data_IF_542710405339
#
_entry.id   IF_542710405339
#
_cell.length_a   1.000
_cell.length_b   1.000
_cell.length_c   1.000
_cell.angle_alpha   90.00
_cell.angle_beta   90.00
_cell.angle_gamma   90.00
#
_symmetry.space_group_name_H-M   'P 1'
#
loop_
_entity.id
_entity.type
_entity.pdbx_description
1 polymer ?
#
# COMPACT_ATOMS: atom_id res chain seq x y z
N UNK A 1 2.01 -8.67 -12.26
CA UNK A 1 2.30 -6.96 -11.34
C UNK A 1 2.42 -7.86 -9.75
N UNK A 2 3.10 -7.16 -8.87
CA UNK A 2 3.55 -7.66 -7.68
C UNK A 2 3.39 -6.53 -6.61
N UNK A 3 2.52 -6.99 -5.72
CA UNK A 3 1.73 -5.74 -4.65
C UNK A 3 2.28 -4.69 -4.56
N UNK A 4 4.41 -4.61 -4.54
CA UNK A 4 4.31 -3.60 -3.94
C UNK A 4 4.20 -2.39 -5.57
N UNK A 5 4.40 -2.91 -6.42
CA UNK A 5 4.10 -2.00 -7.62
C UNK A 5 2.52 -1.85 -7.88
N UNK A 6 1.94 -2.18 -7.25
CA UNK A 6 0.36 -1.68 -7.15
C UNK A 6 0.01 -0.41 -5.76
N UNK A 7 1.09 -0.68 -4.75
CA UNK A 7 1.03 0.34 -3.58
C UNK A 7 1.73 1.32 -4.47
N UNK A 8 2.77 1.45 -5.27
CA UNK A 8 3.34 2.40 -5.58
C UNK A 8 2.64 3.12 -7.12
N UNK A 9 2.28 2.18 -7.78
CA UNK A 9 0.97 2.91 -8.43
C UNK A 9 -0.25 3.64 -7.21
N UNK A 10 -0.81 3.18 -6.56
CA UNK A 10 -1.89 3.87 -5.68
C UNK A 10 -1.00 5.29 -5.10
N UNK A 11 0.18 5.25 -4.74
CA UNK A 11 1.16 6.42 -4.24
C UNK A 11 1.33 7.47 -5.37
N UNK A 12 1.26 6.89 -6.12
CA UNK A 12 1.89 7.81 -7.23
C UNK A 12 0.42 8.91 -7.53
N UNK A 13 -0.74 7.54 -7.70
CA UNK A 13 -1.96 8.76 -8.15
C UNK A 13 -3.04 9.40 -7.15
N UNK A 14 -2.33 9.18 -6.09
CA UNK A 14 -2.85 9.87 -5.09
C UNK A 14 -2.09 10.66 -4.86
N UNK A 15 -0.69 10.95 -4.99
CA UNK A 15 0.12 11.93 -4.68
C UNK A 15 -0.15 12.60 -3.19
N UNK A 16 -0.63 11.92 -2.40
CA UNK A 16 -0.96 12.23 -0.55
C UNK A 16 -0.56 11.13 -0.06
N UNK A 17 0.09 11.15 1.26
CA UNK A 17 0.07 10.03 2.04
C UNK A 17 -1.04 9.45 2.47
N UNK A 18 -0.83 7.89 2.22
CA UNK A 18 -2.00 7.41 2.25
C UNK A 18 -1.45 6.15 4.17
N UNK A 19 -2.66 5.69 4.55
CA UNK A 19 -2.71 4.86 5.29
C UNK A 19 -2.94 3.43 4.55
N UNK A 20 -2.12 2.22 5.02
CA UNK A 20 -2.08 0.96 5.03
C UNK A 20 -3.03 0.00 4.66
N UNK A 21 -4.62 0.90 5.45
CA UNK A 21 -5.69 0.57 5.26
C UNK A 21 -6.81 1.17 3.59
N UNK A 22 -6.12 2.28 3.90
CA UNK A 22 -6.36 2.92 3.08
C UNK A 22 -5.56 2.46 0.79
N UNK A 23 -4.53 2.19 1.29
CA UNK A 23 -4.18 1.83 0.19
C UNK A 23 -4.51 0.28 -0.29
N UNK A 24 -4.97 -0.32 0.52
CA UNK A 24 -5.62 -2.10 0.58
C UNK A 24 -6.90 -2.06 -0.11
N UNK A 25 -7.76 -0.53 0.41
CA UNK A 25 -9.04 -0.33 -0.29
C UNK A 25 -8.59 0.39 -1.26
N UNK A 26 -8.10 1.04 -1.72
CA UNK A 26 -7.87 1.11 -3.42
C UNK A 26 -7.60 0.71 -3.93
N UNK A 27 -6.71 -0.41 -3.75
CA UNK A 27 -6.29 -1.56 -4.64
C UNK A 27 -7.38 -2.48 -4.68
N UNK A 28 -7.92 -2.92 -3.57
CA UNK A 28 -8.93 -4.06 -4.19
C UNK A 28 -10.02 -3.41 -4.88
N UNK A 29 -10.91 -1.97 -4.57
CA UNK A 29 -11.88 -1.64 -5.40
C UNK A 29 -11.60 -0.88 -6.64
N UNK A 30 -10.00 -0.61 -7.46
CA UNK A 30 -10.12 -0.29 -8.49
C UNK A 30 -9.14 -1.91 -8.84
N UNK A 31 -8.93 -2.69 -8.72
CA UNK A 31 -8.79 -4.03 -9.01
C UNK A 31 -7.37 -3.99 -9.16
N UNK A 32 -6.26 -3.84 -8.85
CA UNK A 32 -5.06 -3.00 -9.32
C UNK A 32 -4.09 -4.29 -9.52
N UNK A 33 -4.72 -5.13 -7.83
CA UNK A 33 -3.75 -6.57 -8.00
C UNK A 33 -4.90 -7.62 -7.47
N UNK A 34 -5.00 -8.53 -8.03
CA UNK A 34 -5.30 -9.73 -7.56
C UNK A 34 -4.47 -11.07 -6.63
N UNK A 35 -4.80 -11.62 -5.46
CA UNK A 35 -4.15 -12.34 -5.12
C UNK A 35 -4.66 -13.84 -5.99
N UNK A 36 -4.02 -14.86 -6.29
CA UNK A 36 -4.24 -16.28 -6.65
C UNK A 36 -5.65 -17.49 -6.06
N UNK A 37 -5.58 -16.98 -4.69
CA UNK A 37 -7.25 -17.34 -3.92
C UNK A 37 -8.33 -16.14 -4.38
N UNK A 38 -7.80 -14.89 -4.83
CA UNK A 38 -8.85 -13.95 -5.02
C UNK A 38 -9.19 -12.99 -3.93
N UNK A 39 -8.92 -13.49 -2.79
CA UNK A 39 -9.27 -13.29 -1.29
C UNK A 39 -8.82 -11.46 -1.69
N UNK A 40 -9.42 -10.53 -0.61
CA UNK A 40 -9.27 -9.02 -0.89
C UNK A 40 -7.74 -8.82 0.06
N UNK A 41 -6.71 -7.03 -0.41
CA UNK A 41 -5.84 -7.33 0.49
C UNK A 41 -5.81 -6.48 1.65
N UNK A 42 -5.47 -7.18 2.43
CA UNK A 42 -5.91 -5.85 3.87
C UNK A 42 -4.45 -5.05 4.59
N UNK A 43 -4.83 -4.49 5.10
CA UNK A 43 -3.28 -3.12 5.45
C UNK A 43 -2.64 -4.44 6.25
N UNK A 44 -2.61 -5.01 6.99
CA UNK A 44 -1.21 -5.98 7.46
C UNK A 44 -0.81 -6.18 6.51
N UNK A 45 -0.90 -6.92 5.28
CA UNK A 45 -0.33 -7.04 3.91
C UNK A 45 0.71 -5.96 3.39
N UNK A 46 -0.13 -4.71 3.26
CA UNK A 46 0.49 -4.01 2.70
C UNK A 46 1.70 -3.35 3.48
N UNK A 47 1.55 -3.35 4.77
CA UNK A 47 2.42 -3.15 5.62
C UNK A 47 3.80 -4.03 6.18
N UNK A 48 3.32 -5.09 5.72
CA UNK A 48 4.71 -5.75 5.62
C UNK A 48 5.42 -5.90 4.37
N UNK A 49 4.68 -5.06 3.36
CA UNK A 49 5.65 -5.18 1.90
C UNK A 49 6.49 -3.75 2.56
N UNK A 50 5.64 -2.74 3.24
CA UNK A 50 6.28 -1.59 3.02
C UNK A 50 7.83 -1.70 4.20
N UNK A 51 7.50 -2.72 4.80
CA UNK A 51 8.72 -3.26 5.76
C UNK A 51 9.65 -3.82 5.22
N UNK A 52 8.99 -4.56 4.53
CA UNK A 52 10.19 -5.25 3.36
C UNK A 52 11.07 -4.80 2.45
N UNK A 53 10.51 -3.68 2.12
CA UNK A 53 11.02 -3.00 1.26
C UNK A 53 11.47 -1.24 1.39
N UNK A 54 11.53 -1.08 1.99
CA UNK A 54 12.18 0.02 3.23
C UNK A 54 12.71 1.43 1.84
N UNK A 55 13.54 0.93 0.95
CA UNK A 55 13.69 1.56 -0.21
C UNK A 55 13.10 2.66 -1.12
N UNK A 56 11.57 1.60 -1.12
CA UNK A 56 10.06 2.12 -1.93
C UNK A 56 9.61 3.02 -1.63
N UNK A 57 9.48 3.45 0.04
CA UNK A 57 8.57 3.88 0.73
C UNK A 57 8.89 4.63 1.91
N UNK A 58 8.23 5.63 1.89
CA UNK A 58 8.53 7.00 3.17
C UNK A 58 7.36 6.33 4.61
N UNK A 59 7.80 5.99 5.17
CA UNK A 59 6.58 5.82 6.28
C UNK A 59 6.83 6.63 7.31
N UNK A 60 5.57 7.30 7.81
CA UNK A 60 5.19 8.61 8.95
C UNK A 60 4.52 7.49 9.94
N UNK A 61 5.31 7.64 11.09
CA UNK A 61 4.96 6.60 12.33
C UNK A 61 4.91 7.45 13.19
N UNK A 62 5.05 8.97 13.01
CA UNK A 62 4.51 9.74 14.30
C UNK A 62 2.55 9.89 14.25
N UNK A 63 1.93 9.55 13.34
CA UNK A 63 0.68 9.36 13.11
C UNK A 63 0.03 7.86 13.16
N UNK A 64 -1.21 8.12 13.74
CA UNK A 64 -1.67 6.88 14.34
C UNK A 64 -3.42 6.78 13.53
N UNK A 65 -3.91 5.89 12.52
CA UNK A 65 -2.63 5.30 11.58
C UNK A 65 -1.44 5.89 10.97
N UNK A 66 -0.61 4.93 10.51
CA UNK A 66 0.61 5.12 10.21
C UNK A 66 0.22 5.61 8.87
N UNK A 67 1.04 6.98 8.20
CA UNK A 67 0.56 7.18 7.07
C UNK A 67 2.04 6.80 5.98
N UNK A 68 2.03 6.48 4.70
CA UNK A 68 2.80 5.54 3.78
C UNK A 68 3.13 6.77 2.37
N UNK A 69 4.13 7.23 2.37
CA UNK A 69 4.63 7.89 1.04
C UNK A 69 5.80 7.40 0.15
N UNK A 70 5.75 7.82 -1.25
CA UNK A 70 7.08 7.36 -1.76
C UNK A 70 8.30 8.70 -1.38
N UNK A 71 9.32 8.12 -1.36
CA UNK A 71 10.08 8.61 -0.93
C UNK A 71 10.59 10.46 -1.30
#
# INVERSE_FOLDING_TARGET
MNLHDAIVQVLKKVGTPLSCQDIADIINKKQLYKKDDLSPIKGGQISARINKYPYLFKVDRTNKPMLVSLP
#
